data_IF_258969497106
#
_entry.id   IF_258969497106
#
_cell.length_a   1.000
_cell.length_b   1.000
_cell.length_c   1.000
_cell.angle_alpha   90.00
_cell.angle_beta   90.00
_cell.angle_gamma   90.00
#
_symmetry.space_group_name_H-M   'P 1'
#
loop_
_entity.id
_entity.type
_entity.pdbx_description
1 polymer ?
#
# COMPACT_ATOMS: atom_id res chain seq x y z
N UNK A 1 -27.22 7.61 11.70
CA UNK A 1 -26.25 7.56 12.17
C UNK A 1 -25.28 8.51 13.21
N UNK A 2 -25.22 8.19 14.90
CA UNK A 2 -24.69 9.06 15.43
C UNK A 2 -23.64 10.45 14.77
N UNK A 3 -23.63 11.46 14.82
CA UNK A 3 -22.96 12.23 14.54
C UNK A 3 -22.08 12.89 15.67
N UNK A 4 -20.77 12.15 15.07
CA UNK A 4 -20.15 12.71 16.37
C UNK A 4 -19.49 14.12 16.23
N UNK A 5 -19.58 14.54 17.52
CA UNK A 5 -19.23 16.29 17.20
C UNK A 5 -17.77 16.26 17.55
N UNK A 6 -17.29 16.81 15.98
CA UNK A 6 -15.90 17.09 16.38
C UNK A 6 -14.96 17.80 17.56
N UNK A 7 -16.02 18.97 18.15
CA UNK A 7 -15.52 19.76 19.11
C UNK A 7 -15.40 19.05 20.67
N UNK A 8 -15.95 17.60 20.67
CA UNK A 8 -15.89 17.02 21.71
C UNK A 8 -14.76 16.09 21.54
N UNK A 9 -13.65 15.84 20.63
CA UNK A 9 -12.85 15.32 20.29
C UNK A 9 -11.53 15.47 20.34
N UNK A 10 -11.64 17.17 20.24
CA UNK A 10 -10.50 17.85 20.19
C UNK A 10 -9.97 19.21 21.33
N UNK A 11 -11.41 19.39 22.24
CA UNK A 11 -11.55 20.46 23.45
C UNK A 11 -11.30 21.53 22.25
N UNK A 12 -11.48 23.20 23.36
CA UNK A 12 -11.42 24.23 22.89
C UNK A 12 -10.03 24.85 22.54
N UNK A 13 -8.87 24.30 22.78
CA UNK A 13 -7.93 24.84 22.09
C UNK A 13 -6.97 24.64 20.71
N UNK A 14 -8.12 24.08 19.87
CA UNK A 14 -7.64 24.00 18.26
C UNK A 14 -8.88 24.62 17.62
N UNK A 15 -9.47 25.89 18.07
CA UNK A 15 -10.87 26.38 16.86
C UNK A 15 -10.32 26.13 15.41
N UNK A 16 -9.50 27.04 14.98
CA UNK A 16 -8.33 27.67 13.77
C UNK A 16 -8.56 26.41 13.09
N UNK A 17 -7.68 25.07 13.48
CA UNK A 17 -8.06 24.11 12.59
C UNK A 17 -9.35 23.13 12.55
N UNK A 18 -10.89 23.68 13.29
CA UNK A 18 -11.88 23.32 13.29
C UNK A 18 -12.42 23.13 11.96
N UNK A 19 -11.84 24.95 11.28
CA UNK A 19 -12.55 25.02 10.44
C UNK A 19 -12.37 24.08 9.11
N UNK A 20 -11.02 24.11 9.06
CA UNK A 20 -10.38 23.71 8.04
C UNK A 20 -10.90 21.87 7.96
N UNK A 21 -11.13 20.91 9.29
CA UNK A 21 -11.80 19.65 9.38
C UNK A 21 -13.05 20.26 8.73
N UNK A 22 -14.20 20.93 8.95
CA UNK A 22 -15.54 21.07 8.49
C UNK A 22 -15.25 20.95 7.26
N UNK A 23 -14.21 22.20 6.78
CA UNK A 23 -14.42 21.82 5.02
C UNK A 23 -14.16 20.57 4.18
N UNK A 24 -12.73 19.88 5.02
CA UNK A 24 -12.37 18.83 4.73
C UNK A 24 -13.48 17.64 4.56
N UNK A 25 -14.61 17.48 5.89
CA UNK A 25 -16.02 16.71 6.18
C UNK A 25 -16.52 16.75 5.10
N UNK A 26 -16.99 17.65 4.68
CA UNK A 26 -17.93 18.29 3.34
C UNK A 26 -17.47 17.99 2.22
N UNK A 27 -16.35 18.16 1.71
CA UNK A 27 -15.84 17.43 0.71
C UNK A 27 -15.66 15.79 0.81
N UNK A 28 -15.29 14.85 1.42
CA UNK A 28 -15.22 13.96 1.23
C UNK A 28 -16.64 13.16 1.33
N UNK A 29 -18.05 14.19 2.05
CA UNK A 29 -19.46 14.01 2.01
C UNK A 29 -19.61 13.75 0.11
N UNK A 30 -18.92 14.78 -0.03
CA UNK A 30 -19.78 15.18 -1.62
C UNK A 30 -18.50 14.04 -2.59
N UNK A 31 -17.52 13.80 -2.46
CA UNK A 31 -16.73 12.73 -3.00
C UNK A 31 -16.90 11.29 -2.37
N UNK A 32 -18.23 10.77 -1.83
CA UNK A 32 -18.26 9.76 -0.92
C UNK A 32 -17.21 9.02 -0.76
N UNK A 33 -16.13 9.56 -0.11
CA UNK A 33 -15.42 9.04 0.85
C UNK A 33 -15.18 9.22 2.19
N UNK A 34 -14.52 8.40 3.06
CA UNK A 34 -14.33 8.44 4.52
C UNK A 34 -13.85 9.53 5.12
N UNK A 35 -14.35 10.44 5.33
CA UNK A 35 -13.31 11.53 6.60
C UNK A 35 -12.49 11.31 7.32
N UNK A 36 -12.59 9.61 8.12
CA UNK A 36 -11.77 9.02 8.74
C UNK A 36 -10.14 8.78 8.43
N UNK A 37 -10.15 8.66 7.08
CA UNK A 37 -8.97 8.72 6.63
C UNK A 37 -8.52 9.77 5.70
N UNK A 38 -9.41 10.78 6.17
CA UNK A 38 -8.60 12.19 5.27
C UNK A 38 -7.25 12.27 6.07
N UNK A 39 -6.03 12.72 5.05
CA UNK A 39 -4.60 13.50 5.66
C UNK A 39 -4.97 14.34 6.72
N UNK A 40 -6.07 15.71 6.55
CA UNK A 40 -6.06 16.82 7.56
C UNK A 40 -6.55 15.82 8.68
N UNK A 41 -7.65 15.09 8.82
CA UNK A 41 -8.05 14.07 10.08
C UNK A 41 -7.16 13.91 10.88
N UNK A 42 -6.29 12.56 9.91
CA UNK A 42 -4.76 11.71 10.32
C UNK A 42 -3.80 12.89 11.25
N UNK A 43 -3.76 13.88 10.66
CA UNK A 43 -2.59 14.57 10.83
C UNK A 43 -2.99 14.79 12.63
N UNK A 44 -4.65 15.64 12.40
CA UNK A 44 -4.71 16.37 13.33
C UNK A 44 -5.01 15.21 15.14
N UNK A 45 -5.41 14.10 14.57
CA UNK A 45 -5.29 12.45 15.71
C UNK A 45 -4.00 12.90 16.04
N UNK A 46 -3.21 12.44 14.99
CA UNK A 46 -1.48 12.29 15.09
C UNK A 46 -1.09 13.52 16.13
N UNK A 47 -1.47 14.55 16.28
CA UNK A 47 -0.88 15.73 16.85
C UNK A 47 -1.71 16.20 18.38
N UNK A 48 -3.06 15.53 18.39
CA UNK A 48 -3.63 15.10 20.03
C UNK A 48 -2.82 14.00 20.39
N UNK A 49 -2.47 13.20 19.95
CA UNK A 49 -1.89 11.71 20.42
C UNK A 49 -0.57 12.35 20.76
N UNK A 50 -0.03 12.58 20.13
CA UNK A 50 1.52 13.78 21.13
C UNK A 50 1.22 14.25 21.76
N UNK A 51 -0.01 14.68 22.40
CA UNK A 51 -0.45 15.86 23.23
C UNK A 51 -0.68 14.72 24.49
N UNK A 52 -0.39 13.97 24.50
CA UNK A 52 -1.00 12.66 25.59
C UNK A 52 -1.89 13.10 26.05
N UNK A 53 -3.17 12.92 24.65
CA UNK A 53 -4.88 12.60 25.18
C UNK A 53 -4.93 10.90 25.05
N UNK A 54 -5.25 10.32 26.14
CA UNK A 54 -4.93 8.72 26.23
C UNK A 54 -6.69 8.48 25.32
N UNK A 55 -7.34 9.32 25.20
CA UNK A 55 -9.08 9.51 24.50
C UNK A 55 -8.42 8.94 22.88
N UNK A 56 -8.11 9.95 22.65
CA UNK A 56 -7.78 9.74 21.29
C UNK A 56 -6.43 9.09 20.40
N UNK A 57 -5.52 9.00 21.06
CA UNK A 57 -4.24 7.67 21.02
C UNK A 57 -5.05 6.65 20.52
N UNK A 58 -6.07 6.03 20.48
CA UNK A 58 -6.94 4.55 20.39
C UNK A 58 -7.35 5.28 19.02
N UNK A 59 -8.20 5.99 19.01
CA UNK A 59 -9.01 6.45 17.67
C UNK A 59 -7.86 6.55 16.40
N UNK A 60 -6.67 7.53 17.07
CA UNK A 60 -5.59 7.44 15.91
C UNK A 60 -4.71 6.06 15.43
N UNK A 61 -4.44 5.22 16.18
CA UNK A 61 -4.29 3.94 16.07
C UNK A 61 -5.16 2.96 15.09
N UNK A 62 -6.63 3.16 15.52
CA UNK A 62 -7.43 2.46 14.43
C UNK A 62 -7.78 2.93 13.20
N UNK A 63 -7.32 4.28 13.01
CA UNK A 63 -7.66 5.07 11.91
C UNK A 63 -6.08 4.61 10.86
N UNK A 64 -4.85 4.77 11.45
CA UNK A 64 -3.75 4.17 10.81
C UNK A 64 -4.00 3.08 10.29
N UNK A 65 -3.98 1.85 11.32
CA UNK A 65 -4.15 0.70 10.85
C UNK A 65 -5.25 0.51 9.67
N UNK A 66 -6.28 0.66 9.93
CA UNK A 66 -7.36 0.58 8.53
C UNK A 66 -7.10 1.19 7.55
N UNK A 67 -6.07 2.30 7.52
CA UNK A 67 -5.28 2.71 6.37
C UNK A 67 -4.02 1.85 6.15
N UNK A 68 -3.56 1.25 6.60
CA UNK A 68 -2.13 0.92 6.42
C UNK A 68 -2.16 -1.03 6.50
N UNK A 69 -3.34 -0.69 6.97
CA UNK A 69 -3.03 -2.65 7.04
C UNK A 69 -4.50 -3.36 6.92
N UNK A 70 -5.76 -2.74 6.87
CA UNK A 70 -7.00 -3.04 6.26
C UNK A 70 -7.19 -3.17 5.08
N UNK A 71 -6.80 -4.20 4.69
CA UNK A 71 -7.58 -5.00 3.23
C UNK A 71 -8.97 -5.41 2.97
N UNK A 72 -9.25 -4.10 2.01
CA UNK A 72 -10.93 -5.02 1.43
C UNK A 72 -10.87 -5.42 -0.21
N UNK A 73 -11.25 -7.11 0.42
CA UNK A 73 -10.70 -7.77 -1.06
C UNK A 73 -12.13 -8.24 -1.52
N UNK A 74 -12.92 -7.24 -2.46
CA UNK A 74 -13.97 -7.45 -3.49
C UNK A 74 -14.07 -8.34 -4.11
N UNK A 75 -15.15 -9.18 -3.49
CA UNK A 75 -15.20 -10.51 -4.78
C UNK A 75 -16.65 -10.29 -5.43
N UNK A 76 -16.72 -9.32 -6.19
CA UNK A 76 -17.49 -8.38 -7.12
C UNK A 76 -17.69 -9.42 -8.55
N UNK A 77 -16.64 -10.10 -8.93
CA UNK A 77 -16.56 -10.44 -9.94
C UNK A 77 -16.14 -12.29 -10.16
N UNK A 78 -16.92 -13.40 -9.36
CA UNK A 78 -17.08 -14.84 -9.41
C UNK A 78 -16.06 -15.74 -10.09
N UNK A 79 -15.07 -14.77 -9.19
CA UNK A 79 -13.83 -15.86 -9.80
C UNK A 79 -12.56 -15.16 -10.50
N UNK A 80 -13.38 -14.20 -11.48
CA UNK A 80 -12.25 -13.15 -12.29
C UNK A 80 -11.61 -12.15 -10.82
N UNK A 81 -10.68 -12.28 -11.11
CA UNK A 81 -9.37 -11.05 -10.36
C UNK A 81 -9.50 -10.13 -11.45
N UNK A 82 -10.12 -9.05 -10.94
CA UNK A 82 -9.82 -7.65 -11.88
C UNK A 82 -8.33 -7.74 -11.97
N UNK A 83 -7.84 -7.11 -13.29
CA UNK A 83 -7.25 -7.00 -14.13
C UNK A 83 -5.93 -5.95 -12.99
N UNK A 84 -6.13 -5.23 -11.82
CA UNK A 84 -6.01 -4.27 -11.29
C UNK A 84 -4.98 -5.13 -10.45
N UNK A 85 -4.18 -6.24 -10.17
CA UNK A 85 -3.91 -7.16 -9.10
C UNK A 85 -2.71 -6.62 -9.00
N UNK A 86 -2.53 -6.21 -7.62
CA UNK A 86 -1.34 -5.28 -7.49
C UNK A 86 -1.03 -5.87 -6.05
N UNK A 87 0.53 -5.72 -5.84
CA UNK A 87 1.24 -5.68 -4.25
C UNK A 87 0.98 -4.47 -3.45
N UNK A 88 0.41 -4.78 -2.55
CA UNK A 88 0.65 -3.32 -1.34
C UNK A 88 1.63 -3.44 -0.84
N UNK A 89 3.06 -2.10 -0.55
CA UNK A 89 3.84 -2.05 0.15
C UNK A 89 3.60 -1.31 1.06
N UNK A 90 4.06 -1.82 1.94
CA UNK A 90 4.00 -0.84 3.53
C UNK A 90 5.41 -0.06 3.57
N UNK A 91 5.99 0.90 4.02
CA UNK A 91 6.69 1.38 3.95
C UNK A 91 6.58 2.40 5.56
N UNK A 92 7.26 2.53 6.62
CA UNK A 92 7.98 3.12 7.52
C UNK A 92 9.33 3.52 7.75
N UNK A 93 9.39 4.84 7.62
CA UNK A 93 10.77 5.45 7.88
C UNK A 93 10.86 6.84 9.07
N UNK A 94 12.01 6.73 9.78
CA UNK A 94 11.62 7.69 11.02
C UNK A 94 10.83 8.64 10.95
N UNK A 95 10.77 9.77 9.59
CA UNK A 95 9.46 10.53 9.09
C UNK A 95 8.51 10.61 8.65
N UNK A 96 8.39 9.38 8.13
CA UNK A 96 7.41 8.84 6.99
C UNK A 96 6.71 7.65 6.90
N UNK A 97 5.77 7.59 7.22
CA UNK A 97 4.60 6.13 6.92
C UNK A 97 3.88 5.99 5.82
N UNK A 98 3.81 5.24 4.97
CA UNK A 98 2.73 4.98 3.83
C UNK A 98 2.52 3.45 3.07
N UNK A 99 2.32 3.82 2.34
CA UNK A 99 1.82 2.27 1.35
C UNK A 99 1.50 2.94 -0.12
N UNK A 100 2.26 2.53 -1.15
CA UNK A 100 1.76 2.18 -2.25
C UNK A 100 1.62 0.64 -2.87
N UNK A 101 0.89 0.50 -4.31
CA UNK A 101 0.64 -0.44 -4.39
C UNK A 101 2.05 -0.91 -5.95
N UNK A 102 2.24 -1.84 -6.09
CA UNK A 102 2.80 -2.43 -7.06
C UNK A 102 2.62 -3.08 -7.89
N UNK A 103 2.07 -2.53 -8.90
CA UNK A 103 0.93 -3.33 -10.03
C UNK A 103 1.67 -4.88 -10.67
N UNK A 104 1.09 -6.31 -10.64
CA UNK A 104 1.76 -7.11 -11.03
C UNK A 104 1.61 -7.60 -12.32
N UNK A 105 1.22 -6.43 -13.46
CA UNK A 105 1.13 -6.80 -14.90
C UNK A 105 1.79 -5.97 -15.77
N UNK A 106 1.82 -4.74 -14.75
CA UNK A 106 2.39 -3.23 -15.39
C UNK A 106 3.50 -2.86 -14.72
N UNK A 107 4.66 -2.13 -15.58
CA UNK A 107 5.67 -1.51 -14.82
C UNK A 107 5.41 -0.04 -14.15
N UNK A 108 5.78 0.03 -13.12
CA UNK A 108 5.22 1.20 -12.22
C UNK A 108 7.10 2.02 -12.17
N UNK A 109 7.03 3.19 -12.22
CA UNK A 109 7.96 4.37 -11.95
C UNK A 109 7.69 4.40 -10.19
N UNK A 110 8.89 4.00 -9.14
CA UNK A 110 8.90 4.45 -8.19
C UNK A 110 9.96 5.43 -7.45
N UNK A 111 10.32 6.62 -6.05
CA UNK A 111 10.88 6.34 -6.01
C UNK A 111 12.01 6.00 -5.73
N UNK A 112 13.61 6.38 -6.30
CA UNK A 112 14.56 5.00 -6.49
C UNK A 112 15.05 4.96 -4.67
N UNK A 113 14.75 5.82 -3.57
CA UNK A 113 14.99 5.60 -2.37
C UNK A 113 14.15 4.49 -1.89
N UNK A 114 12.89 3.84 -2.38
CA UNK A 114 12.21 2.71 -2.13
C UNK A 114 12.88 1.68 -2.65
N UNK A 115 13.57 1.31 -3.39
CA UNK A 115 13.63 0.19 -4.56
C UNK A 115 14.41 -0.93 -3.47
N UNK A 116 15.69 -0.91 -2.58
CA UNK A 116 15.62 -1.41 -1.61
C UNK A 116 14.27 -2.35 -0.62
N UNK A 117 13.55 -1.01 0.10
CA UNK A 117 12.94 -2.16 0.37
C UNK A 117 11.53 -3.06 -0.52
N UNK A 118 11.19 -2.54 -1.99
CA UNK A 118 10.54 -3.45 -2.50
C UNK A 118 11.53 -4.68 -2.86
N UNK A 119 12.28 -4.39 -3.19
CA UNK A 119 13.75 -5.75 -3.06
C UNK A 119 13.27 -6.93 -2.17
N UNK A 120 13.34 -6.58 -1.28
CA UNK A 120 13.27 -7.20 -0.01
C UNK A 120 11.76 -7.74 0.02
N UNK A 121 10.74 -7.27 -0.10
CA UNK A 121 9.52 -7.74 -0.38
C UNK A 121 8.97 -8.63 -0.87
N UNK A 122 9.49 -8.64 -2.16
CA UNK A 122 9.79 -9.48 -3.46
C UNK A 122 10.63 -10.68 -3.27
N UNK A 123 11.51 -10.66 -2.50
CA UNK A 123 12.39 -11.41 -2.10
C UNK A 123 11.59 -12.46 -0.95
N UNK A 124 11.11 -12.33 -0.43
CA UNK A 124 10.07 -12.61 0.77
C UNK A 124 9.19 -13.06 0.26
N UNK A 125 8.26 -12.80 -0.88
CA UNK A 125 7.07 -13.07 -1.49
C UNK A 125 7.87 -13.86 -2.19
N UNK A 126 8.36 -13.85 -2.79
CA UNK A 126 9.67 -15.10 -4.07
C UNK A 126 9.71 -16.39 -3.25
N UNK A 127 10.37 -15.86 -1.87
CA UNK A 127 10.73 -17.37 -1.14
C UNK A 127 9.58 -18.30 -0.36
N UNK A 128 8.74 -17.62 -0.39
CA UNK A 128 7.78 -18.33 -0.13
C UNK A 128 6.45 -19.07 -1.29
N UNK A 129 6.49 -18.18 -2.04
CA UNK A 129 6.08 -18.51 -3.24
C UNK A 129 6.61 -19.91 -4.07
N UNK A 130 7.98 -20.21 -4.18
CA UNK A 130 8.83 -21.20 -3.99
C UNK A 130 8.63 -22.33 -3.48
N UNK A 131 8.10 -22.77 -2.35
CA UNK A 131 7.73 -22.97 -1.54
C UNK A 131 6.41 -24.21 -2.14
N UNK A 132 5.27 -22.84 -2.45
CA UNK A 132 4.34 -23.17 -2.67
C UNK A 132 4.36 -24.05 -4.55
N UNK A 133 4.71 -23.24 -5.18
CA UNK A 133 5.20 -23.31 -6.57
C UNK A 133 6.53 -23.62 -7.07
N UNK A 134 6.61 -24.82 -7.27
CA UNK A 134 8.69 -25.34 -7.04
C UNK A 134 9.01 -24.43 -8.76
N UNK A 135 10.12 -23.99 -8.70
CA UNK A 135 10.53 -23.18 -9.41
C UNK A 135 9.58 -21.76 -9.90
N UNK A 136 8.75 -21.40 -9.35
CA UNK A 136 8.51 -19.45 -9.38
C UNK A 136 9.19 -18.43 -8.74
N UNK A 137 10.09 -18.10 -8.82
CA UNK A 137 11.08 -17.34 -8.53
C UNK A 137 10.69 -15.99 -9.47
N UNK A 138 10.17 -15.21 -8.29
CA UNK A 138 10.07 -13.95 -8.53
C UNK A 138 11.31 -12.81 -8.61
N UNK A 139 11.47 -11.85 -9.16
CA UNK A 139 12.15 -11.11 -9.66
C UNK A 139 11.84 -9.74 -9.78
N UNK A 140 12.86 -8.52 -9.55
CA UNK A 140 12.30 -7.20 -9.64
C UNK A 140 13.28 -6.69 -11.14
N UNK A 141 12.60 -6.52 -12.00
CA UNK A 141 13.69 -5.71 -13.23
C UNK A 141 13.27 -4.41 -13.06
N UNK A 142 14.51 -3.59 -13.17
CA UNK A 142 14.78 -2.25 -13.74
C UNK A 142 14.75 -1.79 -14.90
N UNK A 143 13.92 -1.26 -15.06
CA UNK A 143 13.74 -0.63 -16.84
C UNK A 143 14.36 0.37 -16.74
N UNK A 144 14.31 0.77 -16.24
CA UNK A 144 15.37 2.28 -16.19
C UNK A 144 15.11 3.58 -14.93
N UNK A 145 15.92 4.72 -15.59
CA UNK A 145 15.58 5.63 -14.40
C UNK A 145 14.43 6.85 -15.20
N UNK A 146 13.97 7.69 -14.66
CA UNK A 146 12.82 8.73 -15.08
C UNK A 146 13.21 10.08 -14.09
N UNK A 147 12.72 10.77 -14.32
CA UNK A 147 12.12 12.02 -13.27
C UNK A 147 11.05 12.04 -13.25
N UNK A 148 10.54 12.25 -11.46
CA UNK A 148 9.16 11.96 -11.04
C UNK A 148 8.56 13.63 -11.16
N UNK A 149 7.26 13.75 -11.22
CA UNK A 149 6.53 15.14 -11.20
C UNK A 149 6.91 15.69 -10.14
N UNK A 150 7.62 15.39 -8.81
CA UNK A 150 7.80 15.50 -7.58
C UNK A 150 9.12 16.09 -7.68
N UNK A 151 9.76 16.04 -9.20
CA UNK A 151 11.55 16.42 -9.32
C UNK A 151 12.28 15.48 -9.12
N UNK A 152 11.73 14.30 -8.24
CA UNK A 152 12.79 13.46 -7.37
C UNK A 152 12.94 12.10 -8.55
N UNK A 153 14.23 11.76 -8.28
CA UNK A 153 14.51 10.41 -9.32
C UNK A 153 13.86 9.24 -9.17
N UNK A 154 13.18 8.97 -10.17
CA UNK A 154 12.47 7.50 -10.08
C UNK A 154 13.37 6.61 -10.64
N UNK A 155 13.23 4.99 -10.28
CA UNK A 155 13.48 4.14 -11.05
C UNK A 155 11.90 3.15 -11.69
N UNK A 156 12.06 2.90 -12.64
CA UNK A 156 10.94 2.26 -13.73
C UNK A 156 11.25 0.62 -13.11
N UNK A 157 10.25 0.50 -12.80
CA UNK A 157 10.47 -1.29 -12.43
C UNK A 157 9.48 -2.07 -12.67
N UNK A 158 9.96 -3.48 -13.18
CA UNK A 158 8.32 -4.41 -13.38
C UNK A 158 9.09 -5.65 -12.82
N UNK A 159 7.81 -6.24 -12.03
CA UNK A 159 7.81 -8.13 -11.69
C UNK A 159 7.94 -8.73 -12.81
N UNK A 160 8.96 -9.68 -12.24
CA UNK A 160 9.40 -10.74 -13.42
C UNK A 160 9.10 -11.81 -12.97
N UNK A 161 9.03 -13.13 -13.28
CA UNK A 161 9.28 -14.87 -13.34
C UNK A 161 11.15 -14.94 -13.93
N UNK A 162 11.61 -15.28 -13.00
CA UNK A 162 12.64 -16.34 -13.19
C UNK A 162 12.66 -17.91 -13.75
N UNK A 163 12.71 -18.12 -14.94
CA UNK A 163 12.63 -19.29 -15.95
C UNK A 163 14.21 -19.68 -15.82
N UNK A 164 14.08 -21.09 -15.50
CA UNK A 164 15.79 -21.87 -16.31
C UNK A 164 15.35 -22.45 -17.11
N UNK A 165 15.82 -21.81 -18.44
CA UNK A 165 15.95 -22.35 -19.51
C UNK A 165 16.38 -23.75 -19.48
N UNK A 166 16.09 -25.16 -20.80
CA UNK A 166 16.86 -26.07 -20.82
C UNK A 166 18.02 -25.96 -21.25
N UNK A 167 18.44 -24.86 -22.16
CA UNK A 167 20.33 -24.56 -22.55
C UNK A 167 20.69 -23.98 -20.87
N UNK A 168 20.43 -24.02 -19.68
CA UNK A 168 20.59 -23.63 -18.22
C UNK A 168 20.83 -22.34 -18.24
N UNK A 169 20.39 -21.21 -19.15
CA UNK A 169 20.20 -19.88 -19.51
C UNK A 169 19.06 -19.25 -18.59
N UNK A 170 19.16 -18.21 -17.64
CA UNK A 170 18.06 -17.75 -16.92
C UNK A 170 17.04 -16.92 -17.65
N UNK A 171 15.92 -16.61 -17.87
CA UNK A 171 15.02 -16.14 -18.68
C UNK A 171 14.21 -15.27 -18.06
N UNK A 172 13.61 -13.59 -17.62
CA UNK A 172 12.56 -12.82 -17.09
C UNK A 172 11.30 -12.90 -18.00
N UNK A 173 10.51 -13.88 -17.80
CA UNK A 173 9.07 -13.73 -18.04
C UNK A 173 9.05 -12.64 -17.64
N UNK A 174 8.08 -11.38 -18.16
CA UNK A 174 7.07 -10.29 -17.20
C UNK A 174 5.99 -11.07 -16.61
N UNK A 175 5.60 -10.75 -15.01
CA UNK A 175 4.39 -11.17 -14.93
C UNK A 175 3.13 -11.50 -15.51
N UNK A 176 3.06 -10.10 -16.32
CA UNK A 176 1.94 -10.07 -17.43
C UNK A 176 1.33 -11.12 -18.22
N UNK A 177 2.46 -11.98 -18.40
CA UNK A 177 2.31 -13.25 -19.75
C UNK A 177 2.21 -14.43 -18.40
N UNK A 178 2.32 -14.46 -17.47
CA UNK A 178 1.85 -15.71 -16.25
C UNK A 178 0.52 -15.78 -16.28
N UNK A 179 0.30 -16.92 -15.54
CA UNK A 179 -1.28 -17.28 -15.62
C UNK A 179 -1.77 -16.62 -14.50
N UNK A 180 -3.06 -16.71 -14.69
CA UNK A 180 -4.06 -15.45 -13.65
C UNK A 180 -3.88 -16.22 -12.28
N UNK A 181 -3.94 -17.51 -12.09
CA UNK A 181 -3.58 -18.34 -10.96
C UNK A 181 -2.18 -18.19 -10.44
N UNK A 182 -1.28 -17.66 -10.88
CA UNK A 182 0.09 -17.28 -10.37
C UNK A 182 -0.24 -15.85 -10.01
N UNK A 183 -0.75 -14.93 -10.97
CA UNK A 183 -1.07 -13.49 -10.37
C UNK A 183 -1.66 -13.73 -8.63
N UNK A 184 -2.84 -14.25 -9.04
CA UNK A 184 -3.66 -14.50 -7.78
C UNK A 184 -2.94 -14.45 -6.56
N UNK A 185 -2.39 -16.05 -6.20
CA UNK A 185 -1.72 -16.25 -5.03
C UNK A 185 0.17 -15.28 -4.97
N UNK A 186 0.37 -14.54 -6.17
CA UNK A 186 1.33 -13.79 -5.95
C UNK A 186 0.54 -12.55 -4.99
N UNK A 187 -0.30 -11.65 -5.40
CA UNK A 187 -0.97 -10.89 -4.69
C UNK A 187 -1.58 -11.26 -3.44
N UNK A 188 -2.20 -12.17 -2.99
CA UNK A 188 -2.62 -12.52 -2.00
C UNK A 188 -1.52 -12.91 -0.82
N UNK A 189 -0.94 -13.70 -1.31
CA UNK A 189 0.52 -14.25 -0.45
C UNK A 189 1.47 -12.87 0.07
N UNK A 190 1.52 -11.74 -0.09
CA UNK A 190 2.27 -10.81 0.39
C UNK A 190 0.62 -10.67 1.60
N UNK A 191 -0.69 -10.36 1.54
CA UNK A 191 -1.77 -10.68 2.47
C UNK A 191 -1.32 -11.23 3.89
N UNK A 192 -0.93 -12.74 3.55
CA UNK A 192 -1.04 -13.92 4.18
C UNK A 192 0.29 -13.83 4.51
N UNK A 193 1.62 -13.18 4.49
CA UNK A 193 2.32 -13.11 4.95
C UNK A 193 2.51 -12.11 6.15
N UNK A 194 1.69 -10.53 5.76
CA UNK A 194 1.51 -9.67 6.54
C UNK A 194 0.84 -9.72 7.59
N UNK A 195 -0.02 -11.15 7.73
CA UNK A 195 -0.97 -11.18 8.66
C UNK A 195 -0.07 -12.58 9.48
N UNK A 196 0.83 -12.71 9.38
CA UNK A 196 1.24 -14.31 10.11
C UNK A 196 2.67 -13.36 10.89
N UNK A 197 3.54 -12.40 10.30
CA UNK A 197 4.31 -11.20 11.22
C UNK A 197 3.32 -10.54 11.93
#
# INVERSE_FOLDING_TARGET
>A
TPQVKLESLFGSKQSAKMNELRVTKLLCQKEHRSFLFAPEFLKMLHDAAQDNDDEVEPLYEMALYAKTSLFVILNRNNGLISLDAAIPVNFRTETAGGMFTLPIDQPKTIPTRFLEIIRQVISTISTVLCKIIPGAKLTLVELGTELMEDGNQGTKIQLARELLCANGKMHRLPLKYESEGIKKITSILHLLIAAYN
#
